data_IF_355866457724
#
_entry.id   IF_355866457724
#
_cell.length_a   1.000
_cell.length_b   1.000
_cell.length_c   1.000
_cell.angle_alpha   90.00
_cell.angle_beta   90.00
_cell.angle_gamma   90.00
#
_symmetry.space_group_name_H-M   'P 1'
#
loop_
_entity.id
_entity.type
_entity.pdbx_description
1 polymer ?
#
# COMPACT_ATOMS: atom_id res chain seq x y z
N UNK A 1 0.14 -1.53 -17.05
CA UNK A 1 -0.01 -0.66 -15.74
C UNK A 1 -0.65 -1.45 -14.35
N UNK A 2 -0.07 -1.10 -13.68
CA UNK A 2 -0.20 -1.83 -12.28
C UNK A 2 -1.71 -1.18 -11.67
N UNK A 3 -2.76 -2.46 -11.28
CA UNK A 3 -3.62 -2.07 -10.98
C UNK A 3 -3.41 -2.19 -9.01
N UNK A 4 -3.79 -0.47 -8.69
CA UNK A 4 -4.08 -0.80 -6.61
C UNK A 4 -4.72 -1.71 -6.23
N UNK A 5 -5.83 -1.89 -7.16
CA UNK A 5 -6.85 -3.04 -7.30
C UNK A 5 -6.74 -3.92 -6.28
N UNK A 6 -5.61 -4.46 -6.75
CA UNK A 6 -5.12 -6.12 -6.80
C UNK A 6 -4.03 -6.31 -4.98
N UNK A 7 -4.36 -5.31 -4.28
CA UNK A 7 -3.02 -5.39 -3.59
C UNK A 7 -3.50 -6.37 -2.04
N UNK A 8 -5.07 -6.57 -1.94
CA UNK A 8 -5.03 -7.33 -0.78
C UNK A 8 -6.07 -8.02 -1.26
N UNK A 9 -6.03 -9.73 -1.65
CA UNK A 9 -7.02 -10.15 -2.24
C UNK A 9 -6.93 -11.21 -1.97
N UNK A 10 -8.39 -12.16 -1.69
CA UNK A 10 -8.57 -13.15 -0.99
C UNK A 10 -8.86 -14.63 -1.89
N UNK A 11 -8.55 -16.15 -1.79
CA UNK A 11 -8.89 -16.97 -2.32
C UNK A 11 -8.48 -18.11 -1.38
N UNK A 12 -10.04 -18.51 -1.33
CA UNK A 12 -9.95 -19.73 -0.31
C UNK A 12 -9.63 -19.41 1.13
N UNK A 13 -8.91 -19.75 1.43
CA UNK A 13 -8.53 -19.82 2.85
C UNK A 13 -6.73 -18.65 2.55
N UNK A 14 -6.66 -18.25 1.76
CA UNK A 14 -5.01 -17.33 1.18
C UNK A 14 -5.38 -16.51 1.07
N UNK A 15 -4.28 -14.68 1.94
CA UNK A 15 -4.72 -13.68 1.71
C UNK A 15 -3.16 -13.29 0.42
N UNK A 16 -3.45 -13.28 -0.76
CA UNK A 16 -2.46 -12.14 -1.72
C UNK A 16 -2.43 -11.03 -1.12
N UNK A 17 -1.29 -10.47 -0.93
CA UNK A 17 -0.87 -9.21 -0.31
C UNK A 17 0.53 -8.71 -1.06
N UNK A 18 0.17 -7.49 -1.73
CA UNK A 18 1.41 -7.30 -3.07
C UNK A 18 2.15 -6.69 -1.99
N UNK A 19 3.51 -7.29 -2.22
CA UNK A 19 4.92 -6.47 -1.24
C UNK A 19 5.01 -5.20 -1.54
N UNK A 20 5.43 -4.44 -0.49
CA UNK A 20 5.66 -2.87 -0.46
C UNK A 20 6.63 -2.30 -1.67
N UNK A 21 6.25 -1.72 -2.48
CA UNK A 21 7.40 -0.98 -3.79
C UNK A 21 8.31 -0.12 -3.00
N UNK A 22 9.72 -0.64 -2.82
CA UNK A 22 10.84 -0.01 -2.20
C UNK A 22 10.55 1.62 -2.65
N UNK A 23 10.39 2.28 -3.46
CA UNK A 23 10.14 3.27 -3.96
C UNK A 23 9.08 4.32 -3.16
N UNK A 24 7.99 3.54 -2.93
CA UNK A 24 7.23 4.03 -1.86
C UNK A 24 7.85 4.52 -0.40
N UNK A 25 8.81 3.66 -0.28
CA UNK A 25 9.54 3.60 0.88
C UNK A 25 10.83 4.29 0.87
N UNK A 26 10.78 5.34 0.22
CA UNK A 26 12.18 6.51 -0.66
C UNK A 26 11.55 7.96 -0.24
N UNK A 27 11.82 9.03 0.82
CA UNK A 27 11.88 10.29 0.95
C UNK A 27 12.07 10.99 -0.64
N UNK A 28 12.73 10.59 -1.23
CA UNK A 28 13.25 11.59 -2.82
C UNK A 28 11.99 11.27 -3.68
N UNK A 29 11.41 9.93 -3.12
CA UNK A 29 10.53 9.58 -4.55
C UNK A 29 9.34 10.67 -4.30
N UNK A 30 9.33 10.55 -3.33
CA UNK A 30 7.61 11.46 -2.41
C UNK A 30 8.06 13.02 -2.93
N UNK A 31 9.22 13.49 -2.79
CA UNK A 31 9.39 14.73 -3.08
C UNK A 31 9.88 15.47 -4.46
N UNK A 32 9.90 13.68 -5.41
CA UNK A 32 10.51 14.71 -6.77
C UNK A 32 9.13 13.88 -7.31
N UNK A 33 8.54 13.37 -6.94
CA UNK A 33 7.16 12.54 -7.73
C UNK A 33 5.72 13.04 -7.35
N UNK A 34 6.00 12.85 -6.07
CA UNK A 34 4.00 12.61 -5.24
C UNK A 34 4.00 14.54 -4.35
N UNK A 35 4.89 15.24 -3.96
CA UNK A 35 5.07 16.43 -3.45
C UNK A 35 5.36 17.94 -4.15
N UNK A 36 6.33 17.46 -5.00
CA UNK A 36 7.48 18.26 -5.50
C UNK A 36 6.41 18.91 -6.29
N UNK A 37 7.30 20.51 -6.99
CA UNK A 37 6.66 21.41 -8.07
C UNK A 37 5.47 20.99 -8.54
N UNK A 38 4.57 22.12 -8.40
CA UNK A 38 3.12 22.32 -9.40
C UNK A 38 3.32 22.12 -10.43
N UNK A 39 2.51 20.76 -11.31
CA UNK A 39 2.51 20.96 -12.38
C UNK A 39 1.07 20.85 -13.09
N UNK A 40 1.29 20.83 -14.45
CA UNK A 40 -0.47 21.36 -14.89
C UNK A 40 -1.08 19.47 -15.01
N UNK A 41 -0.33 18.82 -14.34
CA UNK A 41 -0.92 17.49 -13.94
C UNK A 41 -1.54 16.82 -12.32
N UNK A 42 -1.65 18.06 -11.73
CA UNK A 42 -2.20 18.59 -10.01
C UNK A 42 -3.25 17.44 -10.01
N UNK A 43 -3.98 17.43 -10.44
CA UNK A 43 -5.24 16.75 -9.77
C UNK A 43 -4.68 15.08 -10.22
N UNK A 44 -4.21 14.44 -11.25
CA UNK A 44 -3.67 13.17 -11.00
C UNK A 44 -1.99 12.91 -9.96
N UNK A 45 -1.63 14.02 -10.08
CA UNK A 45 -0.75 13.26 -8.40
C UNK A 45 -1.63 13.30 -7.28
N UNK A 46 -2.52 13.75 -6.90
CA UNK A 46 -3.44 13.99 -5.84
C UNK A 46 -4.34 13.09 -5.78
N UNK A 47 -4.59 12.25 -6.71
CA UNK A 47 -5.22 10.57 -6.77
C UNK A 47 -3.97 9.71 -6.85
N UNK A 48 -2.94 9.93 -7.28
CA UNK A 48 -1.67 8.83 -6.97
C UNK A 48 -1.14 8.86 -5.54
N UNK A 49 -1.37 10.12 -4.97
CA UNK A 49 -0.89 10.60 -3.56
C UNK A 49 -1.72 9.74 -2.54
N UNK A 50 -3.02 9.90 -2.65
CA UNK A 50 -4.23 9.39 -2.31
C UNK A 50 -4.27 7.99 -2.00
N UNK A 51 -4.12 7.45 -3.25
CA UNK A 51 -3.49 5.82 -3.58
C UNK A 51 -2.54 5.22 -2.76
N UNK A 52 -1.59 5.89 -2.56
CA UNK A 52 -0.25 5.39 -2.16
C UNK A 52 -0.28 5.39 -0.42
N UNK A 53 -0.75 6.76 0.12
CA UNK A 53 -0.98 7.13 1.38
C UNK A 53 -2.06 5.46 1.90
N UNK A 54 -3.25 4.91 0.87
CA UNK A 54 -4.39 4.45 1.56
C UNK A 54 -3.42 2.68 1.45
N UNK A 55 -2.82 2.97 0.57
CA UNK A 55 -1.84 1.53 0.63
C UNK A 55 -0.95 1.44 1.86
N UNK A 56 -0.04 2.19 2.01
CA UNK A 56 0.63 2.24 3.06
C UNK A 56 0.03 1.97 4.29
N UNK A 57 -1.23 3.02 4.38
CA UNK A 57 -2.10 2.67 5.45
C UNK A 57 -2.61 1.54 5.31
N UNK A 58 -2.75 0.77 4.52
CA UNK A 58 -3.28 -0.95 4.81
C UNK A 58 -2.00 -1.47 5.64
N UNK A 59 -0.86 -1.11 4.80
CA UNK A 59 0.44 -2.03 5.70
C UNK A 59 0.90 -1.92 7.19
N UNK A 60 0.05 -0.36 7.65
CA UNK A 60 0.37 0.04 9.01
C UNK A 60 -0.36 -0.98 9.80
N UNK A 61 -1.99 -0.73 9.35
CA UNK A 61 -2.44 -1.99 10.10
C UNK A 61 -2.73 -3.26 10.10
N UNK A 62 -1.97 -3.54 8.86
CA UNK A 62 -1.51 -4.86 9.22
C UNK A 62 -0.07 -5.70 9.74
N UNK A 63 0.45 -4.60 10.41
CA UNK A 63 1.81 -4.69 10.95
C UNK A 63 2.12 -3.96 12.16
N UNK A 64 1.63 -4.46 13.16
CA UNK A 64 1.26 -3.25 14.41
C UNK A 64 2.48 -3.90 15.70
N UNK A 65 2.83 -5.09 15.78
CA UNK A 65 4.12 -5.75 16.40
C UNK A 65 5.18 -6.04 16.06
N UNK A 66 5.94 -5.90 16.36
CA UNK A 66 7.55 -6.13 15.99
C UNK A 66 7.63 -7.95 15.31
N UNK A 67 6.24 -8.78 15.79
CA UNK A 67 6.97 -10.21 15.51
C UNK A 67 5.67 -9.86 13.72
N UNK A 68 4.78 -9.61 13.18
CA UNK A 68 4.24 -9.20 12.38
C UNK A 68 5.01 -8.66 11.17
N UNK A 69 6.03 -7.86 12.11
CA UNK A 69 7.32 -7.04 10.89
C UNK A 69 8.50 -8.05 10.81
N UNK A 70 8.67 -8.73 11.50
CA UNK A 70 9.65 -9.82 11.53
C UNK A 70 9.06 -10.99 10.46
N UNK A 71 7.78 -11.04 10.40
CA UNK A 71 6.79 -11.87 9.93
C UNK A 71 6.90 -11.54 8.06
N UNK A 72 6.79 -10.15 8.21
CA UNK A 72 6.64 -9.50 6.85
C UNK A 72 8.25 -9.52 5.77
N UNK A 73 9.03 -9.72 6.91
CA UNK A 73 10.18 -9.68 6.25
C UNK A 73 10.70 -11.05 6.05
N UNK A 74 9.83 -11.78 6.72
CA UNK A 74 10.65 -13.71 5.82
C UNK A 74 10.36 -14.12 4.30
N UNK A 75 11.10 -14.85 3.98
CA UNK A 75 11.53 -15.27 2.45
C UNK A 75 10.90 -15.55 1.77
N UNK A 76 9.49 -16.43 2.61
CA UNK A 76 8.25 -16.81 1.73
C UNK A 76 7.21 -16.03 1.91
N UNK A 77 7.26 -14.34 2.47
CA UNK A 77 6.29 -13.48 2.22
C UNK A 77 6.74 -12.45 1.28
N UNK A 78 8.02 -11.96 2.06
CA UNK A 78 8.80 -10.94 1.17
C UNK A 78 7.80 -9.26 1.11
N UNK A 79 6.92 -9.20 2.18
CA UNK A 79 5.88 -8.29 2.19
C UNK A 79 7.07 -6.71 2.47
N UNK A 80 8.10 -6.97 3.23
CA UNK A 80 9.03 -6.55 3.70
C UNK A 80 10.25 -6.26 3.29
N UNK A 81 11.40 -5.00 2.11
CA UNK A 81 12.45 -5.77 2.45
C UNK A 81 13.35 -5.93 3.71
N UNK A 82 14.06 -6.66 3.67
CA UNK A 82 15.10 -7.41 4.98
C UNK A 82 16.18 -5.71 5.45
N UNK A 83 16.35 -5.06 4.74
CA UNK A 83 16.88 -4.06 4.70
C UNK A 83 16.36 -2.77 5.55
N UNK A 84 15.10 -2.92 5.58
CA UNK A 84 14.21 -2.17 6.89
C UNK A 84 14.31 -2.40 8.37
N UNK A 85 14.60 -1.65 9.47
CA UNK A 85 14.26 -2.25 10.58
C UNK A 85 13.13 -1.85 10.99
N UNK A 86 12.37 -2.53 12.47
CA UNK A 86 10.98 -1.90 13.32
C UNK A 86 11.26 -0.95 13.51
N UNK A 87 12.53 -0.02 14.01
CA UNK A 87 12.73 1.44 14.11
C UNK A 87 12.25 2.00 13.11
N UNK A 88 12.95 1.79 11.63
CA UNK A 88 12.38 2.64 10.53
C UNK A 88 11.14 2.70 10.23
N UNK A 89 10.54 1.23 10.43
CA UNK A 89 8.95 1.25 9.88
C UNK A 89 8.05 2.07 11.42
N UNK A 90 8.37 1.87 12.66
CA UNK A 90 7.51 2.83 13.33
C UNK A 90 7.73 4.18 13.15
N UNK A 91 9.01 4.59 12.85
CA UNK A 91 9.02 6.49 12.42
C UNK A 91 8.03 6.52 11.11
N UNK A 92 8.61 5.92 10.15
CA UNK A 92 7.88 5.96 9.03
C UNK A 92 5.95 5.87 9.15
N UNK A 93 5.49 4.85 10.08
CA UNK A 93 4.41 4.71 10.37
C UNK A 93 3.74 5.42 11.41
N UNK A 94 4.40 6.34 12.21
CA UNK A 94 3.73 7.11 13.07
C UNK A 94 3.11 8.30 12.14
N UNK A 95 3.69 8.82 10.93
CA UNK A 95 2.84 9.77 9.53
C UNK A 95 1.58 9.32 9.05
N UNK A 96 1.57 8.09 9.08
CA UNK A 96 0.57 7.11 8.38
C UNK A 96 -0.57 7.54 9.19
N UNK A 97 -0.39 6.91 10.72
CA UNK A 97 -1.58 7.08 11.71
C UNK A 97 -2.01 8.65 11.74
N UNK A 98 -2.09 9.47 11.33
CA UNK A 98 -2.07 10.74 11.13
C UNK A 98 -2.91 11.09 9.71
N UNK A 99 -3.06 10.17 9.12
CA UNK A 99 -3.56 10.29 7.82
C UNK A 99 -5.37 9.52 7.86
N UNK A 100 -5.49 10.82 7.29
CA UNK A 100 -7.14 11.04 7.67
C UNK A 100 -7.95 10.42 6.51
N UNK A 101 -9.63 9.78 6.68
CA UNK A 101 -10.18 8.75 5.48
C UNK A 101 -10.35 9.63 4.07
N UNK A 102 -10.30 10.82 4.25
CA UNK A 102 -10.42 11.92 3.41
C UNK A 102 -9.08 12.39 2.45
N UNK A 103 -7.67 11.87 3.01
CA UNK A 103 -6.92 11.70 2.19
C UNK A 103 -6.40 10.22 1.32
N UNK A 104 -7.17 9.50 1.81
CA UNK A 104 -7.11 8.15 0.79
C UNK A 104 -8.24 7.94 -0.24
N UNK A 105 -7.88 7.42 -1.03
CA UNK A 105 -8.64 7.32 -2.41
C UNK A 105 -9.90 6.45 -1.31
N UNK A 106 -10.92 6.94 -1.92
CA UNK A 106 -12.32 6.43 -1.48
C UNK A 106 -12.44 4.74 -1.73
N UNK A 107 -11.28 3.91 -2.27
CA UNK A 107 -11.54 2.24 -2.43
C UNK A 107 -10.92 1.67 -1.02
N UNK A 108 -9.99 2.39 -0.01
CA UNK A 108 -9.45 2.19 0.20
C UNK A 108 -10.34 2.98 2.06
N UNK A 109 -11.65 3.48 1.82
CA UNK A 109 -12.56 4.00 2.64
C UNK A 109 -13.22 2.53 2.66
N UNK A 110 -13.42 1.70 1.80
CA UNK A 110 -14.49 0.22 2.10
C UNK A 110 -13.37 -0.90 2.73
N UNK A 111 -12.06 -0.44 2.76
CA UNK A 111 -11.26 -1.83 3.32
C UNK A 111 -11.23 -2.91 2.30
N UNK A 112 -11.05 -3.99 3.00
CA UNK A 112 -10.23 -5.26 1.90
C UNK A 112 -11.54 -5.18 0.80
N UNK A 113 -11.06 -5.30 -0.61
CA UNK A 113 -11.39 -5.68 -1.94
C UNK A 113 -11.60 -7.59 -1.76
N UNK A 114 -13.06 -7.89 -1.90
CA UNK A 114 -13.17 -9.00 -2.15
C UNK A 114 -12.68 -9.84 -3.66
N UNK A 115 -12.16 -10.54 -3.93
CA UNK A 115 -12.26 -11.18 -5.00
C UNK A 115 -13.02 -11.51 -5.83
N UNK A 116 -14.15 -11.99 -5.27
CA UNK A 116 -15.25 -12.57 -5.92
C UNK A 116 -15.92 -11.89 -6.35
N UNK A 117 -16.23 -10.11 -6.09
CA UNK A 117 -16.44 -9.40 -6.82
C UNK A 117 -15.69 -9.04 -8.20
N UNK A 118 -14.65 -8.91 -8.50
CA UNK A 118 -13.53 -8.49 -9.18
C UNK A 118 -14.05 -9.68 -10.41
N UNK A 119 -14.44 -10.97 -10.03
CA UNK A 119 -14.48 -11.65 -11.14
C UNK A 119 -15.44 -11.54 -11.94
N UNK A 120 -16.58 -10.29 -11.73
CA UNK A 120 -17.77 -10.00 -12.24
C UNK A 120 -17.15 -9.34 -13.91
N UNK A 121 -16.54 -9.05 -14.16
CA UNK A 121 -16.52 -8.01 -15.58
C UNK A 121 -15.10 -8.61 -16.60
N UNK A 122 -14.11 -9.24 -16.07
CA UNK A 122 -13.28 -10.08 -16.84
C UNK A 122 -12.83 -11.23 -16.55
N UNK A 123 -13.34 -12.35 -17.02
CA UNK A 123 -12.78 -13.73 -17.16
C UNK A 123 -11.07 -13.65 -17.60
N UNK A 124 -10.68 -13.50 -16.63
CA UNK A 124 -8.93 -13.78 -16.87
C UNK A 124 -8.91 -15.40 -16.55
N UNK A 125 -8.62 -15.46 -18.26
CA UNK A 125 -7.61 -16.87 -18.98
C UNK A 125 -6.54 -16.80 -19.04
N UNK A 126 -5.96 -17.87 -18.47
CA UNK A 126 -4.36 -18.67 -18.01
C UNK A 126 -3.31 -18.03 -19.36
#
# INVERSE_FOLDING_TARGET
MEDPGLHLVWRHDCIFIKPVPRYLLSYVFWDQFLVGRPTTLQADKEGIVAVALGFLRSYFYLIQYESDFRTAQREELQLMPKGVTWEQFCSFSERLSAVSDDEVSERYQYGELRLTRLNLHTPLRW
#
